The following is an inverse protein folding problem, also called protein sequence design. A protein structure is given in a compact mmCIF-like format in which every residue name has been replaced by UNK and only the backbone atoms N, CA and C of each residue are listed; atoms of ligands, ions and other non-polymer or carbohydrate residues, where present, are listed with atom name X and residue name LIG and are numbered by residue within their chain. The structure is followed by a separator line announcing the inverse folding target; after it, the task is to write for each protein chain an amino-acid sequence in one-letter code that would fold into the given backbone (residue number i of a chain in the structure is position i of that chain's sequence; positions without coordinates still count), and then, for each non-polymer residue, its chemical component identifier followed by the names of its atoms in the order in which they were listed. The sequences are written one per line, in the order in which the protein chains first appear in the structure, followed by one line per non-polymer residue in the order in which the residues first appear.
data_IF_535377967136
#
_entry.id   IF_535377967136
#
_cell.length_a   1.000
_cell.length_b   1.000
_cell.length_c   1.000
_cell.angle_alpha   90.00
_cell.angle_beta   90.00
_cell.angle_gamma   90.00
#
_symmetry.space_group_name_H-M   'P 1'
#
loop_
_entity.id
_entity.type
_entity.pdbx_description
1 polymer ?
#
# COMPACT_ATOMS: atom_id res chain seq x y z
N UNK A 1 -5.29 -14.09 -14.23
CA UNK A 1 -6.52 -13.54 -13.74
C UNK A 1 -7.44 -12.59 -14.91
N UNK A 2 -8.62 -12.71 -15.15
CA UNK A 2 -9.12 -12.22 -16.13
C UNK A 2 -9.19 -10.81 -16.23
N UNK A 3 -9.41 -10.21 -17.38
CA UNK A 3 -9.51 -8.48 -17.46
C UNK A 3 -10.72 -7.78 -16.34
N UNK A 4 -11.79 -8.95 -16.39
CA UNK A 4 -12.69 -8.29 -15.28
C UNK A 4 -13.02 -7.81 -13.76
N UNK A 5 -11.79 -9.34 -13.55
CA UNK A 5 -11.41 -9.23 -12.06
C UNK A 5 -10.28 -8.13 -12.04
N UNK A 6 -9.33 -7.44 -12.63
CA UNK A 6 -8.77 -7.10 -12.72
C UNK A 6 -9.39 -5.24 -12.83
N UNK A 7 -10.71 -5.35 -13.71
CA UNK A 7 -10.89 -3.86 -13.52
C UNK A 7 -12.24 -3.58 -12.53
N UNK A 8 -12.78 -5.25 -11.84
CA UNK A 8 -13.32 -4.86 -10.29
C UNK A 8 -12.75 -4.48 -9.40
N UNK A 9 -11.26 -4.80 -9.07
CA UNK A 9 -10.39 -4.96 -7.96
C UNK A 9 -10.18 -3.49 -8.08
N UNK A 10 -10.12 -2.80 -9.33
CA UNK A 10 -9.50 -1.04 -9.25
C UNK A 10 -10.59 -0.83 -9.02
N UNK A 11 -11.78 -0.65 -9.68
CA UNK A 11 -12.85 0.25 -8.83
C UNK A 11 -13.48 -0.20 -7.74
N UNK A 12 -13.03 -0.94 -6.86
CA UNK A 12 -12.74 -1.05 -5.27
C UNK A 12 -12.32 -0.36 -4.59
N UNK A 13 -10.46 -0.47 -5.23
CA UNK A 13 -10.07 0.58 -4.18
C UNK A 13 -10.31 1.79 -4.91
N UNK A 14 -10.10 2.53 -5.81
CA UNK A 14 -10.49 4.02 -6.23
C UNK A 14 -11.81 4.31 -5.40
N UNK A 15 -12.97 3.49 -4.97
CA UNK A 15 -13.81 3.62 -4.69
C UNK A 15 -13.56 4.25 -3.06
N UNK A 16 -12.69 2.83 -2.43
CA UNK A 16 -12.03 3.46 -0.88
C UNK A 16 -11.39 4.49 -0.81
N UNK A 17 -10.51 4.84 -2.05
CA UNK A 17 -9.75 6.11 -2.25
C UNK A 17 -10.48 7.51 -2.18
N UNK A 18 -11.56 7.19 -2.91
CA UNK A 18 -12.53 8.33 -3.42
C UNK A 18 -12.44 9.26 -2.57
N UNK A 19 -13.34 9.57 -1.20
CA UNK A 19 -13.69 9.65 0.03
C UNK A 19 -12.48 10.44 0.08
N UNK A 20 -10.93 9.64 0.82
CA UNK A 20 -10.19 9.89 1.33
C UNK A 20 -9.07 11.50 0.58
N UNK A 21 -9.10 10.94 -0.97
CA UNK A 21 -9.06 12.61 -1.65
C UNK A 21 -9.48 13.48 -1.57
N UNK A 22 -11.21 13.40 -1.38
CA UNK A 22 -12.01 14.19 -1.40
C UNK A 22 -11.89 15.29 -0.04
N UNK A 23 -11.26 14.29 0.71
CA UNK A 23 -11.19 15.06 2.71
C UNK A 23 -9.87 16.22 2.44
N UNK A 24 -9.24 15.44 1.08
CA UNK A 24 -7.57 16.00 1.19
C UNK A 24 -6.53 15.37 2.21
N UNK A 25 -7.16 14.09 2.39
CA UNK A 25 -6.07 13.11 3.34
C UNK A 25 -4.83 12.76 2.69
N UNK A 26 -5.15 12.37 1.43
CA UNK A 26 -4.52 12.52 0.31
C UNK A 26 -4.04 12.79 -1.05
N UNK A 27 -2.51 13.37 -1.40
CA UNK A 27 -2.51 13.80 -2.47
C UNK A 27 -2.47 13.44 -3.75
N UNK A 28 -2.11 13.78 -4.88
CA UNK A 28 -2.34 12.87 -6.05
C UNK A 28 -1.44 12.15 -6.24
N UNK A 29 -0.51 12.13 -5.96
CA UNK A 29 0.49 11.24 -6.04
C UNK A 29 0.68 9.87 -5.30
N UNK A 30 -0.01 10.61 -3.37
CA UNK A 30 -0.41 9.56 -2.90
C UNK A 30 -1.48 8.89 -3.01
N UNK A 31 -2.57 9.14 -3.71
CA UNK A 31 -3.68 8.46 -4.34
C UNK A 31 -3.17 7.52 -5.74
N UNK A 32 -2.03 7.86 -6.43
CA UNK A 32 -1.47 7.14 -7.27
C UNK A 32 -0.67 5.92 -6.72
N UNK A 33 0.01 6.07 -6.34
CA UNK A 33 1.19 5.23 -5.25
C UNK A 33 0.20 4.25 -4.08
N UNK A 34 -1.22 4.64 -3.34
CA UNK A 34 -1.48 3.73 -2.83
C UNK A 34 -2.33 3.16 -3.52
N UNK A 35 -2.73 3.65 -4.66
CA UNK A 35 -4.05 3.28 -5.55
C UNK A 35 -3.21 1.84 -6.49
N UNK A 36 -1.52 1.71 -6.68
CA UNK A 36 -0.81 1.43 -7.65
C UNK A 36 -0.59 -0.36 -6.60
N UNK A 37 -0.15 -0.14 -4.81
CA UNK A 37 0.40 -0.69 -3.89
C UNK A 37 -0.47 -1.43 -3.86
N UNK A 38 -1.96 -0.91 -3.44
CA UNK A 38 -2.97 -1.95 -2.89
C UNK A 38 -3.93 -2.76 -4.08
N UNK A 39 -3.63 -2.23 -5.37
CA UNK A 39 -4.08 -3.00 -6.37
C UNK A 39 -3.50 -4.42 -6.83
N UNK A 40 -1.92 -4.01 -6.82
CA UNK A 40 -1.06 -5.42 -6.40
C UNK A 40 -0.84 -6.29 -5.42
N UNK A 41 -1.24 -5.73 -4.52
CA UNK A 41 -1.45 -6.81 -3.18
C UNK A 41 -3.07 -7.61 -3.35
N UNK A 42 -3.79 -6.86 -3.70
CA UNK A 42 -5.30 -7.34 -4.05
C UNK A 42 -4.85 -8.58 -5.21
N UNK A 43 -4.23 -8.30 -6.09
CA UNK A 43 -4.30 -8.86 -7.20
C UNK A 43 -3.15 -10.55 -7.13
N UNK A 44 -2.40 -10.35 -5.59
CA UNK A 44 -1.21 -11.04 -5.35
C UNK A 44 -2.62 -12.15 -4.27
N UNK A 45 -3.42 -11.54 -3.50
CA UNK A 45 -4.37 -12.70 -2.81
C UNK A 45 -5.66 -12.74 -3.54
N UNK A 46 -6.04 -12.01 -4.36
CA UNK A 46 -6.92 -13.18 -5.03
C UNK A 46 -6.78 -13.68 -6.38
N UNK A 47 -5.40 -13.74 -6.98
CA UNK A 47 -4.63 -15.02 -7.48
C UNK A 47 -4.25 -15.87 -6.88
N UNK A 48 -4.28 -15.73 -5.50
CA UNK A 48 -4.23 -17.04 -4.88
C UNK A 48 -5.32 -17.33 -3.85
N UNK A 49 -6.70 -16.82 -3.57
CA UNK A 49 -8.25 -17.15 -3.49
C UNK A 49 -8.83 -16.80 -4.24
N UNK A 50 -9.09 -18.20 -5.40
CA UNK A 50 -9.86 -18.32 -6.04
C UNK A 50 -11.25 -17.45 -7.07
N UNK A 51 -10.92 -16.25 -7.00
CA UNK A 51 -12.48 -15.22 -7.95
C UNK A 51 -12.63 -14.86 -7.23
N UNK A 52 -13.37 -13.48 -7.41
CA UNK A 52 -14.27 -12.77 -7.08
C UNK A 52 -15.84 -13.17 -7.83
N UNK A 53 -15.92 -14.16 -8.13
CA UNK A 53 -17.27 -14.74 -8.44
C UNK A 53 -18.31 -14.60 -7.46
N UNK A 54 -17.96 -15.24 -6.22
CA UNK A 54 -19.25 -14.91 -5.05
C UNK A 54 -19.12 -13.53 -4.49
N UNK A 55 -20.41 -13.20 -3.83
CA UNK A 55 -21.05 -11.69 -3.57
C UNK A 55 -19.96 -12.18 -2.21
N UNK A 56 -20.34 -12.60 -1.50
CA UNK A 56 -19.07 -13.45 -0.20
C UNK A 56 -18.15 -12.60 0.24
N UNK A 57 -17.03 -13.31 -1.15
CA UNK A 57 -15.65 -12.92 -1.25
C UNK A 57 -15.53 -11.67 -1.81
N UNK A 58 -16.09 -11.17 -2.63
CA UNK A 58 -16.24 -9.75 -3.10
C UNK A 58 -16.10 -8.53 -1.58
N UNK A 59 -17.18 -8.76 -1.04
CA UNK A 59 -17.48 -8.44 0.12
C UNK A 59 -16.58 -7.91 0.91
N UNK A 60 -15.89 -9.46 1.37
CA UNK A 60 -14.43 -9.42 1.95
C UNK A 60 -13.61 -8.71 1.49
N UNK A 61 -13.52 -8.63 0.32
CA UNK A 61 -12.25 -7.95 -0.51
C UNK A 61 -12.93 -6.76 -0.51
N UNK A 62 -13.60 -6.10 -0.50
CA UNK A 62 -13.94 -4.47 -0.54
C UNK A 62 -13.61 -4.42 1.08
N UNK A 63 -13.81 -4.78 1.83
CA UNK A 63 -13.68 -4.55 3.45
C UNK A 63 -11.42 -4.52 3.94
N UNK A 64 -11.02 -5.52 2.88
CA UNK A 64 -9.40 -5.82 3.23
C UNK A 64 -9.21 -4.51 1.96
N UNK A 65 -9.52 -4.16 1.16
CA UNK A 65 -9.11 -2.85 0.42
C UNK A 65 -9.41 -1.49 0.63
N UNK A 66 -10.77 -1.29 1.41
CA UNK A 66 -11.12 -0.07 2.83
C UNK A 66 -9.66 -0.35 3.67
N UNK A 67 -9.81 -1.18 4.50
CA UNK A 67 -8.38 -1.28 5.85
C UNK A 67 -7.55 -1.12 5.02
N UNK A 68 -6.64 -1.83 3.90
CA UNK A 68 -5.70 -1.42 3.53
C UNK A 68 -5.36 0.01 2.82
N UNK A 69 -6.49 0.65 2.49
CA UNK A 69 -5.93 2.00 2.16
C UNK A 69 -5.56 2.54 3.42
N UNK A 70 -7.29 2.82 4.23
CA UNK A 70 -6.77 3.49 5.26
C UNK A 70 -5.18 3.18 6.45
N UNK A 71 -4.53 2.04 5.95
CA UNK A 71 -3.45 1.78 7.05
C UNK A 71 -2.43 2.65 5.91
N UNK A 72 -2.46 2.35 4.71
CA UNK A 72 -1.54 3.43 3.32
C UNK A 72 -1.44 4.21 3.48
N UNK A 73 -3.00 4.97 3.72
CA UNK A 73 -2.89 6.62 3.89
C UNK A 73 -2.36 6.98 5.54
N UNK A 74 -2.43 6.17 6.41
CA UNK A 74 -1.93 6.14 8.03
C UNK A 74 0.04 6.31 7.67
N UNK A 75 -0.14 5.22 6.92
CA UNK A 75 1.38 5.43 6.72
C UNK A 75 2.17 6.43 6.12
N UNK A 76 1.32 6.80 5.21
CA UNK A 76 2.24 8.07 4.23
C UNK A 76 1.86 9.63 5.04
N UNK A 77 0.77 9.56 6.23
CA UNK A 77 1.06 10.71 6.69
C UNK A 77 2.02 10.18 8.26
N UNK A 78 2.05 9.33 8.66
CA UNK A 78 3.22 8.93 9.41
C UNK A 78 4.59 9.18 9.01
N UNK A 79 4.76 8.64 7.72
CA UNK A 79 5.98 8.79 7.26
C UNK A 79 6.51 10.08 5.91
N UNK A 80 5.28 10.84 6.49
CA UNK A 80 6.08 12.54 6.18
C UNK A 80 7.39 12.69 6.67
N UNK A 81 8.27 12.16 7.34
CA UNK A 81 9.40 11.67 7.62
C UNK A 81 10.36 11.15 6.85
N UNK A 82 10.44 11.56 5.67
CA UNK A 82 11.45 11.02 4.34
C UNK A 82 12.88 12.21 5.19
N UNK A 83 14.31 11.58 4.87
CA UNK A 83 14.62 10.87 4.10
C UNK A 83 15.28 9.67 3.88
N UNK A 84 16.00 8.64 3.02
CA UNK A 84 17.35 9.03 2.41
C UNK A 84 18.44 9.02 3.84
N UNK A 85 19.20 7.74 4.08
CA UNK A 85 20.32 8.42 4.66
C UNK A 85 21.25 7.04 3.71
N UNK A 86 21.54 8.02 2.90
CA UNK A 86 22.78 8.23 2.33
C UNK A 86 23.66 7.16 3.03
N UNK A 87 24.65 6.56 1.89
CA UNK A 87 25.63 5.76 2.42
C UNK A 87 26.53 6.64 2.71
N UNK A 88 27.25 6.46 3.84
CA UNK A 88 28.45 6.90 4.43
C UNK A 88 29.35 6.32 5.33
N UNK A 89 30.43 5.66 4.59
CA UNK A 89 31.49 5.02 5.24
C UNK A 89 31.91 6.13 6.56
N UNK A 90 31.96 5.61 7.12
CA UNK A 90 33.37 5.74 8.59
C UNK A 90 34.25 4.67 9.81
N UNK A 91 35.00 4.54 9.14
CA UNK A 91 35.88 3.50 9.96
C UNK A 91 35.83 3.77 11.70
N UNK A 92 36.05 2.85 12.44
CA UNK A 92 36.16 2.91 13.74
C UNK A 92 37.36 1.61 14.49
N UNK A 93 38.49 1.58 13.91
CA UNK A 93 39.47 1.67 14.43
C UNK A 93 39.25 1.43 16.18
N UNK A 94 39.37 -0.16 17.00
CA UNK A 94 39.51 0.17 18.38
C UNK A 94 40.88 -0.79 18.70
N UNK A 95 42.18 0.03 18.67
CA UNK A 95 43.09 -0.33 19.20
C UNK A 95 42.85 -0.73 20.47
N UNK A 96 42.83 -1.86 21.02
CA UNK A 96 42.87 -1.75 22.55
C UNK A 96 44.63 -2.19 22.41
N UNK A 97 45.58 -1.20 23.19
CA UNK A 97 47.23 -1.40 23.48
C UNK A 97 46.92 -1.71 25.08
N UNK A 98 47.82 -2.26 25.58
CA UNK A 98 48.63 -2.32 27.03
C UNK A 98 47.81 -1.89 28.16
N UNK A 99 47.54 -2.52 29.29
CA UNK A 99 48.80 -2.12 29.91
C UNK A 99 48.98 -3.40 31.00
#
# INVERSE_FOLDING_TARGET
MSYSTKSEIQRMVKAALKPLYLKNEVSKDEYTDINMNISRRMYERIGDAASLADQRTREKWQQIATEEVDKAVKAVKTDGFSPRAESSTSEGVSLVNGS
#
